data_IF_913202347618
#
_entry.id   IF_913202347618
#
_cell.length_a   1.000
_cell.length_b   1.000
_cell.length_c   1.000
_cell.angle_alpha   90.00
_cell.angle_beta   90.00
_cell.angle_gamma   90.00
#
_symmetry.space_group_name_H-M   'P 1'
#
loop_
_entity.id
_entity.type
_entity.pdbx_description
1 polymer ?
#
# COMPACT_ATOMS: atom_id res chain seq x y z
N UNK A 1 -29.75 -22.87 5.38
CA UNK A 1 -29.30 -21.79 5.77
C UNK A 1 -28.43 -21.21 5.30
N UNK A 2 -28.76 -19.87 4.56
CA UNK A 2 -28.02 -18.91 4.14
C UNK A 2 -27.17 -18.16 5.11
N UNK A 3 -25.73 -19.07 5.69
CA UNK A 3 -24.86 -18.34 6.04
C UNK A 3 -24.46 -17.35 5.14
N UNK A 4 -24.95 -15.85 5.69
CA UNK A 4 -24.60 -14.64 4.88
C UNK A 4 -22.91 -14.96 5.76
N UNK A 5 -21.96 -14.98 5.13
CA UNK A 5 -20.29 -15.20 5.42
C UNK A 5 -20.38 -13.62 5.99
N UNK A 6 -20.22 -13.63 7.32
CA UNK A 6 -19.93 -12.18 7.90
C UNK A 6 -18.49 -12.31 7.81
N UNK A 7 -18.56 -11.02 6.82
CA UNK A 7 -17.15 -10.29 6.77
C UNK A 7 -17.03 -9.67 8.31
N UNK A 8 -15.63 -9.76 8.35
CA UNK A 8 -15.07 -9.33 9.94
C UNK A 8 -15.14 -7.86 9.86
N UNK A 9 -16.12 -7.04 10.20
CA UNK A 9 -16.01 -5.50 9.97
C UNK A 9 -15.19 -5.07 11.07
N UNK A 10 -14.91 -5.30 11.80
CA UNK A 10 -14.21 -4.79 12.59
C UNK A 10 -12.70 -4.99 12.00
N UNK A 11 -12.37 -5.82 11.53
CA UNK A 11 -11.13 -6.38 11.08
C UNK A 11 -10.30 -5.24 9.58
N UNK A 12 -11.60 -5.18 8.73
CA UNK A 12 -11.59 -4.16 7.89
C UNK A 12 -11.22 -2.33 8.67
N UNK A 13 -12.28 -2.28 9.89
CA UNK A 13 -12.08 -1.08 10.60
C UNK A 13 -10.83 -0.71 10.69
N UNK A 14 -9.68 -1.86 11.45
CA UNK A 14 -8.62 -2.18 11.66
C UNK A 14 -7.64 -1.41 10.99
N UNK A 15 -7.72 -2.38 9.69
CA UNK A 15 -7.68 -2.03 8.56
C UNK A 15 -6.98 -0.27 8.02
N UNK A 16 -8.52 0.07 8.06
CA UNK A 16 -8.69 1.37 8.03
C UNK A 16 -8.13 2.56 8.65
N UNK A 17 -7.86 2.04 10.24
CA UNK A 17 -7.12 3.08 11.10
C UNK A 17 -5.60 3.22 11.22
N UNK A 18 -4.96 1.86 10.61
CA UNK A 18 -4.19 1.38 10.32
C UNK A 18 -3.33 2.41 9.06
N UNK A 19 -3.77 2.49 8.05
CA UNK A 19 -3.37 3.19 7.13
C UNK A 19 -3.95 4.21 6.57
N UNK A 20 -4.88 5.04 8.03
CA UNK A 20 -5.00 6.76 8.10
C UNK A 20 -3.42 6.73 9.08
N UNK A 21 -3.26 6.04 10.07
CA UNK A 21 -2.09 6.62 10.90
C UNK A 21 -0.94 6.29 10.14
N UNK A 22 -0.67 5.87 9.15
CA UNK A 22 0.82 5.84 8.03
C UNK A 22 0.54 6.63 7.13
N UNK A 23 -0.43 7.13 6.41
CA UNK A 23 -0.95 8.05 6.12
C UNK A 23 -0.53 9.59 6.54
N UNK A 24 -1.01 9.62 7.90
CA UNK A 24 -0.53 11.11 8.86
C UNK A 24 0.74 10.96 8.89
N UNK A 25 1.70 10.33 9.26
CA UNK A 25 2.94 10.09 9.57
C UNK A 25 3.64 9.85 8.34
N UNK A 26 3.02 10.25 6.86
CA UNK A 26 4.30 10.46 5.83
C UNK A 26 3.57 12.00 5.71
N UNK A 27 2.90 12.48 5.69
CA UNK A 27 1.71 13.65 5.66
C UNK A 27 2.41 14.68 6.13
N UNK A 28 1.58 14.54 7.15
CA UNK A 28 1.58 15.54 8.09
C UNK A 28 2.76 16.45 8.54
N UNK A 29 4.12 15.73 8.63
CA UNK A 29 5.45 16.21 8.19
C UNK A 29 5.63 17.18 7.76
N UNK A 30 5.51 16.77 6.14
CA UNK A 30 5.74 17.14 5.24
C UNK A 30 4.99 18.29 4.75
N UNK A 31 3.85 18.27 4.94
CA UNK A 31 2.61 19.56 5.04
C UNK A 31 3.47 20.91 5.90
N UNK A 32 3.80 20.44 6.99
CA UNK A 32 3.95 21.31 7.95
C UNK A 32 5.25 22.01 7.34
N UNK A 33 6.60 21.71 7.10
CA UNK A 33 7.83 21.50 5.93
C UNK A 33 7.35 22.71 5.14
N UNK A 34 6.25 22.30 4.21
CA UNK A 34 6.55 22.75 2.90
C UNK A 34 5.43 24.10 3.42
N UNK A 35 4.73 24.14 3.99
CA UNK A 35 3.71 25.58 4.34
C UNK A 35 4.27 26.42 5.35
N UNK A 36 5.35 25.90 5.94
CA UNK A 36 5.71 26.44 6.93
C UNK A 36 4.62 26.37 8.39
N UNK A 37 3.99 26.09 8.06
CA UNK A 37 3.44 26.16 9.65
C UNK A 37 3.76 24.98 11.00
N UNK A 38 3.28 25.12 11.92
CA UNK A 38 3.48 25.08 13.10
C UNK A 38 2.79 24.31 13.99
N UNK A 39 2.91 22.71 13.75
CA UNK A 39 1.82 21.76 14.67
C UNK A 39 2.82 20.89 15.10
N UNK A 40 4.09 21.60 15.63
CA UNK A 40 4.79 20.35 16.51
C UNK A 40 4.66 19.57 17.62
N UNK A 41 3.31 20.18 18.25
CA UNK A 41 2.32 19.93 19.13
C UNK A 41 1.62 18.41 18.87
N UNK A 42 1.35 18.31 17.56
CA UNK A 42 0.67 17.25 17.20
C UNK A 42 1.60 15.93 16.01
N UNK A 43 2.48 16.92 15.43
CA UNK A 43 3.41 16.25 14.33
C UNK A 43 4.33 15.20 15.40
N UNK A 44 4.83 15.22 16.49
CA UNK A 44 5.36 14.37 17.96
C UNK A 44 4.85 13.56 17.82
N UNK A 45 3.31 13.37 18.33
CA UNK A 45 2.56 12.06 17.89
C UNK A 45 2.52 11.42 16.78
N UNK A 46 2.43 11.83 15.43
CA UNK A 46 2.55 11.09 14.23
C UNK A 46 3.71 9.93 14.31
N UNK A 47 4.37 10.05 15.04
CA UNK A 47 5.71 9.07 15.09
C UNK A 47 5.25 7.57 15.21
N UNK A 48 4.01 7.51 15.95
CA UNK A 48 3.57 6.13 16.09
C UNK A 48 2.68 5.51 14.71
N UNK A 49 2.15 6.82 13.76
CA UNK A 49 1.24 6.10 12.86
C UNK A 49 2.54 5.10 12.08
N UNK A 50 4.07 5.14 11.98
CA UNK A 50 4.69 4.36 11.59
C UNK A 50 4.62 2.47 11.51
N UNK A 51 3.65 2.41 12.80
CA UNK A 51 3.38 1.50 13.48
C UNK A 51 2.44 0.60 12.90
N UNK A 52 1.17 1.79 11.77
CA UNK A 52 0.01 1.13 10.79
C UNK A 52 0.68 0.17 10.01
N UNK A 53 1.92 0.26 9.45
CA UNK A 53 2.52 -1.01 8.37
C UNK A 53 2.40 -2.03 9.03
N UNK A 54 3.18 -2.81 10.27
CA UNK A 54 3.11 -3.66 11.27
C UNK A 54 1.90 -4.33 11.32
N UNK A 55 0.76 -3.44 12.00
CA UNK A 55 -0.34 -3.46 12.18
C UNK A 55 -1.16 -4.15 10.73
N UNK A 56 -1.34 -3.63 9.82
CA UNK A 56 -1.64 -3.70 8.52
C UNK A 56 -1.07 -5.41 8.64
N UNK A 57 0.31 -5.47 8.18
CA UNK A 57 0.72 -7.05 8.20
C UNK A 57 0.71 -8.39 9.00
N UNK A 58 -0.12 -7.65 10.25
CA UNK A 58 -0.42 -8.87 11.14
C UNK A 58 -2.04 -8.94 10.83
N UNK A 59 -2.72 -7.95 10.61
CA UNK A 59 -4.05 -8.26 9.79
C UNK A 59 -4.25 -9.16 8.52
N UNK A 60 -3.21 -9.01 8.04
CA UNK A 60 -2.79 -9.36 6.32
C UNK A 60 -2.92 -10.89 6.77
N UNK A 61 -1.88 -11.03 7.42
CA UNK A 61 -1.31 -12.94 7.93
C UNK A 61 -2.63 -13.41 8.96
N UNK A 62 -3.59 -13.03 9.41
CA UNK A 62 -4.44 -13.36 9.90
C UNK A 62 -5.73 -13.30 8.44
N UNK A 63 -6.24 -12.56 7.80
CA UNK A 63 -6.79 -12.88 7.28
C UNK A 63 -6.28 -13.84 5.93
N UNK A 64 -5.27 -13.75 5.53
CA UNK A 64 -4.56 -14.92 4.39
C UNK A 64 -4.87 -16.69 5.44
N UNK A 65 -4.59 -16.67 6.51
CA UNK A 65 -4.72 -18.03 7.29
C UNK A 65 -6.06 -18.31 7.43
N UNK A 66 -7.11 -17.34 7.65
CA UNK A 66 -8.31 -17.63 7.39
C UNK A 66 -9.07 -17.87 5.96
N UNK A 67 -8.36 -17.15 5.16
CA UNK A 67 -8.62 -17.40 3.30
C UNK A 67 -8.42 -19.03 3.33
N UNK A 68 -6.88 -19.56 3.26
CA UNK A 68 -5.95 -20.84 3.06
C UNK A 68 -6.85 -21.69 4.34
N UNK A 69 -7.57 -21.51 5.32
CA UNK A 69 -8.05 -22.34 5.69
C UNK A 69 -9.57 -22.99 5.16
N UNK A 70 -9.74 -22.01 4.50
CA UNK A 70 -11.34 -22.12 3.54
C UNK A 70 -11.29 -22.13 2.19
N UNK A 71 -9.77 -22.67 1.52
CA UNK A 71 -9.80 -22.67 0.20
C UNK A 71 -9.20 -24.35 -0.04
N UNK A 72 -9.92 -24.61 -1.08
CA UNK A 72 -9.67 -26.22 -1.58
C UNK A 72 -8.13 -26.39 -2.23
N UNK A 73 -7.50 -25.04 -3.29
CA UNK A 73 -6.79 -25.39 -3.99
C UNK A 73 -5.94 -24.08 -4.26
N UNK A 74 -4.53 -24.10 -3.85
CA UNK A 74 -3.42 -23.00 -4.04
C UNK A 74 -3.66 -22.05 -5.44
N UNK A 75 -4.40 -22.00 -5.91
CA UNK A 75 -4.34 -21.67 -7.25
C UNK A 75 -5.81 -20.92 -7.03
N UNK A 76 -6.64 -21.19 -6.30
CA UNK A 76 -7.90 -20.41 -6.17
C UNK A 76 -7.33 -19.33 -5.21
N UNK A 77 -6.60 -19.66 -4.05
CA UNK A 77 -6.01 -18.41 -3.70
C UNK A 77 -5.43 -17.10 -4.18
N UNK A 78 -4.18 -18.01 -5.03
CA UNK A 78 -3.59 -16.78 -5.63
C UNK A 78 -4.35 -15.99 -7.04
N UNK A 79 -5.56 -16.43 -7.08
CA UNK A 79 -6.35 -15.78 -8.83
C UNK A 79 -7.30 -14.79 -7.26
N UNK A 80 -7.83 -15.40 -6.13
CA UNK A 80 -8.48 -14.44 -4.90
C UNK A 80 -7.81 -13.20 -4.64
N UNK A 81 -6.58 -13.48 -4.69
CA UNK A 81 -5.26 -12.34 -4.41
C UNK A 81 -5.06 -11.43 -5.33
N UNK A 82 -4.61 -12.06 -6.66
CA UNK A 82 -4.77 -11.54 -7.88
C UNK A 82 -5.46 -10.06 -8.44
N UNK A 83 -6.68 -11.12 -7.96
CA UNK A 83 -8.06 -9.62 -8.60
C UNK A 83 -8.30 -9.23 -7.72
N UNK A 84 -7.84 -9.14 -6.20
CA UNK A 84 -8.09 -7.81 -4.99
C UNK A 84 -7.24 -7.02 -5.04
N UNK A 85 -5.63 -7.29 -5.31
CA UNK A 85 -4.43 -6.28 -5.27
C UNK A 85 -4.25 -5.75 -6.88
N UNK A 86 -4.05 -5.81 -7.83
CA UNK A 86 -3.88 -5.61 -8.95
C UNK A 86 -4.66 -4.77 -9.56
N UNK A 87 -6.07 -4.77 -9.66
CA UNK A 87 -6.77 -3.18 -10.29
C UNK A 87 -6.64 -1.94 -9.72
N UNK A 88 -6.39 -2.27 -8.36
CA UNK A 88 -6.33 -0.95 -7.29
C UNK A 88 -4.75 -0.82 -7.49
N UNK A 89 -3.96 -1.74 -7.81
CA UNK A 89 -2.68 -1.17 -7.61
C UNK A 89 -1.78 -0.55 -9.32
N UNK A 90 -3.00 -1.32 -10.34
CA UNK A 90 -2.19 -0.77 -11.57
C UNK A 90 -3.48 0.80 -12.17
N UNK A 91 -4.26 1.17 -11.39
CA UNK A 91 -4.80 2.67 -11.20
C UNK A 91 -3.98 3.36 -9.85
N UNK A 92 -3.10 2.70 -9.21
CA UNK A 92 -2.43 3.74 -8.32
C UNK A 92 -0.74 3.74 -9.31
N UNK A 93 -0.11 2.70 -9.86
CA UNK A 93 1.17 3.03 -10.83
C UNK A 93 0.62 4.35 -12.03
N UNK A 94 -0.51 3.86 -13.03
CA UNK A 94 -0.96 4.59 -14.20
C UNK A 94 -1.12 6.27 -13.28
N UNK A 95 -1.89 6.16 -12.42
CA UNK A 95 -2.19 7.28 -11.72
C UNK A 95 -0.59 8.19 -11.29
N UNK A 96 -0.11 7.31 -10.24
CA UNK A 96 1.55 8.39 -10.04
C UNK A 96 2.42 8.55 -11.01
N UNK A 97 2.51 7.55 -12.43
CA UNK A 97 3.43 7.67 -13.45
C UNK A 97 2.78 9.06 -14.19
N UNK A 98 1.40 8.78 -14.40
CA UNK A 98 0.78 10.37 -15.20
C UNK A 98 1.10 11.13 -14.53
N UNK A 99 0.97 11.40 -13.78
CA UNK A 99 1.14 12.74 -12.60
C UNK A 99 2.92 13.10 -12.54
N UNK A 100 3.61 12.52 -12.69
CA UNK A 100 5.27 12.68 -12.42
C UNK A 100 5.12 13.05 -13.84
N UNK A 101 4.53 12.49 -14.97
CA UNK A 101 5.21 12.92 -16.36
C UNK A 101 4.43 14.26 -16.39
N UNK A 102 3.42 14.13 -15.98
CA UNK A 102 2.64 15.69 -16.21
C UNK A 102 3.34 17.10 -15.52
N UNK A 103 3.73 16.72 -13.95
CA UNK A 103 3.93 17.95 -13.39
C UNK A 103 5.40 17.33 -13.30
N UNK A 104 6.21 16.51 -13.27
CA UNK A 104 7.54 15.96 -12.79
C UNK A 104 7.50 15.48 -11.32
N UNK A 105 8.58 15.08 -11.12
CA UNK A 105 8.79 13.94 -9.93
C UNK A 105 9.41 15.20 -8.77
N UNK A 106 8.94 15.12 -7.30
CA UNK A 106 8.79 16.42 -6.30
C UNK A 106 9.90 16.06 -5.99
N UNK A 107 10.40 14.82 -5.52
CA UNK A 107 12.03 14.55 -4.69
C UNK A 107 13.10 14.19 -5.35
N UNK A 108 12.42 13.13 -6.56
CA UNK A 108 13.71 12.68 -7.30
C UNK A 108 14.05 13.81 -8.66
N UNK A 109 13.25 14.44 -8.88
CA UNK A 109 13.13 15.36 -10.08
C UNK A 109 13.50 14.68 -11.41
N UNK A 110 13.62 13.43 -11.91
CA UNK A 110 13.63 13.17 -12.99
C UNK A 110 12.45 12.20 -13.40
N UNK A 111 12.31 12.08 -14.37
CA UNK A 111 11.11 11.40 -15.39
C UNK A 111 12.08 9.98 -15.65
N UNK A 112 10.71 8.90 -14.54
CA UNK A 112 10.71 7.22 -15.25
C UNK A 112 10.83 7.10 -16.10
N UNK A 113 11.77 6.35 -17.25
CA UNK A 113 11.53 5.89 -18.45
C UNK A 113 10.16 4.73 -17.99
N UNK A 114 9.70 4.65 -19.55
CA UNK A 114 8.39 3.86 -19.86
C UNK A 114 9.04 1.97 -18.84
N UNK A 115 10.13 1.88 -19.02
CA UNK A 115 10.70 0.27 -18.65
C UNK A 115 10.50 0.46 -16.99
N UNK A 116 10.43 2.00 -16.46
CA UNK A 116 10.21 1.70 -15.02
C UNK A 116 8.61 1.75 -14.59
N UNK A 117 7.94 1.87 -15.54
CA UNK A 117 6.59 1.77 -15.08
C UNK A 117 5.73 0.04 -15.44
N UNK A 118 6.71 0.28 -16.91
CA UNK A 118 6.32 -1.91 -16.89
C UNK A 118 6.70 -2.33 -15.76
N UNK A 119 8.09 -2.22 -15.49
CA UNK A 119 8.30 -3.30 -14.02
C UNK A 119 7.36 -2.81 -12.99
N UNK A 120 6.82 -1.63 -12.85
CA UNK A 120 5.77 -1.37 -11.85
C UNK A 120 4.67 -1.89 -11.90
N UNK A 121 4.16 -2.25 -13.19
CA UNK A 121 3.01 -3.27 -13.40
C UNK A 121 2.66 -4.24 -12.89
N UNK A 122 4.27 -5.05 -12.65
CA UNK A 122 3.97 -6.38 -11.63
C UNK A 122 3.93 -6.08 -10.71
N UNK A 123 4.10 -5.26 -10.09
CA UNK A 123 4.59 -5.58 -8.48
C UNK A 123 5.99 -6.11 -8.14
N UNK A 124 6.83 -6.77 -8.98
CA UNK A 124 7.76 -7.57 -8.59
C UNK A 124 9.26 -6.13 -8.71
N UNK A 125 9.42 -5.30 -9.22
CA UNK A 125 10.17 -4.26 -9.24
C UNK A 125 11.29 -4.16 -8.38
N UNK A 126 10.47 -4.54 -7.02
CA UNK A 126 11.95 -4.67 -5.96
C UNK A 126 12.71 -5.95 -5.83
N UNK A 127 12.07 -6.95 -6.40
CA UNK A 127 13.08 -8.07 -6.78
C UNK A 127 13.82 -8.67 -7.61
N UNK A 128 13.33 -7.29 -8.56
CA UNK A 128 14.48 -7.28 -9.22
C UNK A 128 15.25 -6.22 -9.51
N UNK A 129 15.71 -5.50 -8.12
CA UNK A 129 16.40 -4.37 -7.74
C UNK A 129 15.79 -2.82 -8.86
N UNK A 130 14.75 -2.81 -9.36
CA UNK A 130 14.71 -1.57 -10.10
C UNK A 130 13.18 -0.63 -9.53
N UNK A 131 13.50 0.57 -9.89
CA UNK A 131 13.27 1.60 -8.90
C UNK A 131 11.73 1.14 -9.07
N UNK A 132 11.17 2.12 -7.64
CA UNK A 132 9.70 2.26 -8.00
C UNK A 132 9.08 3.82 -8.51
N UNK A 133 7.97 4.00 -8.68
CA UNK A 133 7.24 4.87 -9.02
C UNK A 133 7.00 5.31 -7.96
N UNK A 134 6.57 4.94 -6.72
CA UNK A 134 6.62 5.58 -5.33
C UNK A 134 7.24 4.91 -4.22
N UNK A 135 7.54 5.31 -3.81
CA UNK A 135 8.28 4.60 -2.43
C UNK A 135 7.76 3.75 -1.91
N UNK A 136 6.33 4.28 -1.32
CA UNK A 136 5.15 3.26 -0.78
C UNK A 136 4.77 1.70 -1.34
N UNK A 137 5.18 1.60 -2.64
CA UNK A 137 4.80 0.53 -3.47
C UNK A 137 5.63 -0.78 -2.80
N UNK A 138 6.91 -0.75 -1.99
CA UNK A 138 7.53 -1.61 -0.99
C UNK A 138 6.46 -2.87 -0.53
N UNK A 139 5.46 -1.93 -0.05
CA UNK A 139 4.71 -2.64 1.16
C UNK A 139 3.52 -3.75 0.30
N UNK A 140 2.93 -3.24 -0.94
CA UNK A 140 2.37 -4.30 -1.92
C UNK A 140 3.10 -5.41 -2.08
N UNK A 141 4.74 -5.46 -2.61
CA UNK A 141 5.66 -6.09 -2.68
C UNK A 141 5.62 -7.64 -2.20
N UNK A 142 5.80 -6.45 -1.16
CA UNK A 142 6.00 -7.95 0.30
C UNK A 142 4.73 -8.46 0.42
N UNK A 143 3.61 -7.77 0.06
CA UNK A 143 2.26 -8.28 0.50
C UNK A 143 1.89 -9.34 -0.65
N UNK A 144 2.43 -9.34 -1.82
CA UNK A 144 2.62 -10.25 -3.16
C UNK A 144 2.87 -11.72 -2.14
N UNK A 145 3.83 -11.61 -1.95
CA UNK A 145 4.98 -12.90 -0.90
C UNK A 145 4.28 -13.67 0.17
N UNK A 146 3.85 -12.78 0.80
CA UNK A 146 3.15 -13.43 2.82
C UNK A 146 2.00 -13.54 2.21
#
# INVERSE_FOLDING_TARGET
MNGKKSRLEYIDALRGVAIIGVMVYHYLPRFELTYQLDFAMITQYTEYGKYGVHLFFIISGYVIYMTVARTSSPMQFIFARFSRLYPAFWVSVTLSYSLIVLYGDPVVRVLPDMYVYLANLTMLQRFILYPSIDGVYWTLTFELVF
#
